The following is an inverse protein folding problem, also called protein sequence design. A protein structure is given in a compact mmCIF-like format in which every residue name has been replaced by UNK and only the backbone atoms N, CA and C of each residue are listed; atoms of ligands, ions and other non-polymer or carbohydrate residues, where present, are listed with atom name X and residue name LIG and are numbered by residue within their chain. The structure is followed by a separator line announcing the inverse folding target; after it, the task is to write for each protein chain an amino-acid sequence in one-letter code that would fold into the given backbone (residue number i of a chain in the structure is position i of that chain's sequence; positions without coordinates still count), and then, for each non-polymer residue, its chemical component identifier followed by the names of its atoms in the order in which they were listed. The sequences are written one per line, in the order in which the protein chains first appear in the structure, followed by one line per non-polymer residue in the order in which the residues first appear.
data_IF_983862273422
#
_entry.id   IF_983862273422
#
_cell.length_a   1.000
_cell.length_b   1.000
_cell.length_c   1.000
_cell.angle_alpha   90.00
_cell.angle_beta   90.00
_cell.angle_gamma   90.00
#
_symmetry.space_group_name_H-M   'P 1'
#
loop_
_entity.id
_entity.type
_entity.pdbx_description
1 polymer ?
#
# COMPACT_ATOMS: atom_id res chain seq x y z
N UNK A 1 4.71 -57.70 -40.81
CA UNK A 1 4.09 -56.47 -40.01
C UNK A 1 4.47 -56.90 -38.59
N UNK A 2 5.20 -55.75 -37.91
CA UNK A 2 5.65 -55.74 -36.35
C UNK A 2 6.31 -54.67 -36.30
N UNK A 3 5.77 -54.13 -35.87
CA UNK A 3 6.08 -52.66 -35.48
C UNK A 3 6.49 -52.55 -33.77
N UNK A 4 7.38 -52.07 -33.55
CA UNK A 4 8.39 -52.06 -32.02
C UNK A 4 7.65 -50.83 -31.73
N UNK A 5 7.05 -50.67 -30.62
CA UNK A 5 6.78 -49.26 -29.93
C UNK A 5 7.65 -48.83 -28.99
N UNK A 6 8.06 -47.75 -29.14
CA UNK A 6 9.41 -47.61 -27.76
C UNK A 6 8.42 -46.37 -27.42
N UNK A 7 8.38 -46.98 -26.21
CA UNK A 7 7.51 -45.65 -25.14
C UNK A 7 9.17 -45.20 -24.33
N UNK A 8 8.73 -43.64 -24.59
CA UNK A 8 9.63 -42.92 -24.10
C UNK A 8 9.25 -42.62 -23.04
N UNK A 9 9.30 -43.05 -21.33
CA UNK A 9 9.34 -42.18 -20.33
C UNK A 9 9.82 -40.82 -19.82
N UNK A 10 8.71 -40.16 -20.12
CA UNK A 10 9.37 -38.17 -19.95
C UNK A 10 8.86 -38.59 -18.36
N UNK A 11 10.71 -38.28 -17.77
CA UNK A 11 10.31 -37.74 -16.26
C UNK A 11 10.05 -36.64 -16.36
N UNK A 12 9.03 -36.08 -15.35
CA UNK A 12 8.33 -35.04 -15.22
C UNK A 12 9.67 -34.38 -13.80
N UNK A 13 10.29 -33.65 -13.83
CA UNK A 13 10.92 -32.85 -12.82
C UNK A 13 10.24 -32.22 -12.13
N UNK A 14 9.16 -32.42 -11.05
CA UNK A 14 8.90 -31.70 -10.22
C UNK A 14 9.75 -30.61 -9.31
N UNK A 15 10.12 -29.44 -9.47
CA UNK A 15 10.59 -28.09 -9.36
C UNK A 15 10.40 -28.24 -7.76
N UNK A 16 11.67 -29.39 -6.92
CA UNK A 16 11.32 -28.79 -5.46
C UNK A 16 11.64 -27.52 -5.14
N UNK A 17 10.38 -26.84 -5.17
CA UNK A 17 10.66 -25.29 -4.01
C UNK A 17 11.76 -25.05 -3.56
N UNK A 18 12.66 -24.16 -3.47
CA UNK A 18 13.93 -24.19 -2.58
C UNK A 18 13.25 -23.58 -1.99
N UNK A 19 13.30 -24.25 -0.36
CA UNK A 19 13.44 -23.55 1.14
C UNK A 19 14.00 -22.87 1.34
N UNK A 20 14.13 -21.31 1.35
CA UNK A 20 14.88 -20.36 1.47
C UNK A 20 15.01 -20.54 2.63
N UNK A 21 16.19 -21.08 3.96
CA UNK A 21 16.03 -20.93 4.99
C UNK A 21 17.19 -19.05 5.36
N UNK A 22 16.26 -18.90 5.80
CA UNK A 22 16.78 -17.44 6.52
C UNK A 22 17.96 -17.83 7.45
N UNK A 23 19.00 -16.88 7.17
CA UNK A 23 20.30 -17.35 8.12
C UNK A 23 19.90 -15.97 9.33
N UNK A 24 19.13 -15.08 9.41
CA UNK A 24 18.89 -14.44 10.35
C UNK A 24 18.01 -14.89 11.77
N UNK A 25 18.29 -14.92 12.78
CA UNK A 25 17.00 -15.02 13.99
C UNK A 25 15.71 -14.23 13.60
N UNK A 26 14.71 -15.29 13.16
CA UNK A 26 13.48 -14.69 13.59
C UNK A 26 12.96 -13.75 14.16
N UNK A 27 12.88 -12.82 13.75
CA UNK A 27 11.81 -11.41 13.69
C UNK A 27 13.62 -10.17 13.54
N UNK A 28 14.20 -10.70 13.25
CA UNK A 28 15.13 -9.58 12.92
C UNK A 28 15.81 -9.51 11.76
N UNK A 29 16.65 -8.34 11.35
CA UNK A 29 16.66 -8.06 9.95
C UNK A 29 17.88 -9.46 9.69
N UNK A 30 18.11 -9.34 7.96
CA UNK A 30 17.15 -8.89 7.08
C UNK A 30 16.02 -10.07 7.38
N UNK A 31 14.64 -9.11 7.02
CA UNK A 31 13.35 -10.01 6.83
C UNK A 31 12.97 -10.43 5.51
N UNK A 32 12.21 -11.56 5.59
CA UNK A 32 10.97 -11.68 4.54
C UNK A 32 9.85 -10.89 4.71
N UNK A 33 9.52 -10.03 3.74
CA UNK A 33 8.35 -9.40 3.54
C UNK A 33 7.08 -9.97 2.51
N UNK A 34 6.35 -9.93 2.94
CA UNK A 34 4.77 -9.97 2.21
C UNK A 34 4.49 -8.87 1.93
N UNK A 35 3.97 -8.43 0.76
CA UNK A 35 3.74 -6.92 0.46
C UNK A 35 2.60 -6.86 -0.29
N UNK A 36 1.85 -5.87 0.33
CA UNK A 36 0.47 -5.67 -0.09
C UNK A 36 0.12 -4.28 -0.71
N UNK A 37 -0.33 -4.35 -1.80
CA UNK A 37 -0.26 -3.48 -2.64
C UNK A 37 -0.96 -3.22 -4.21
N UNK A 38 -1.09 -2.05 -4.95
CA UNK A 38 -1.92 -1.90 -5.82
C UNK A 38 -1.29 -0.83 -6.78
N UNK A 39 -1.38 0.37 -6.27
CA UNK A 39 -1.22 1.37 -7.41
C UNK A 39 0.43 1.58 -7.58
N UNK A 40 0.61 3.20 -8.04
CA UNK A 40 1.78 4.18 -7.69
C UNK A 40 2.07 3.98 -6.83
N UNK A 41 1.57 4.63 -5.67
CA UNK A 41 1.99 4.85 -4.56
C UNK A 41 2.62 3.68 -3.42
N UNK A 42 1.95 2.67 -3.49
CA UNK A 42 2.56 1.30 -2.93
C UNK A 42 3.36 0.94 -3.85
N UNK A 43 3.49 1.37 -5.38
CA UNK A 43 4.45 1.06 -6.22
C UNK A 43 6.52 1.64 -5.49
N UNK A 44 6.25 2.49 -5.03
CA UNK A 44 7.35 3.76 -4.29
C UNK A 44 8.05 2.81 -3.43
N UNK A 45 7.05 2.42 -2.77
CA UNK A 45 7.55 1.25 -1.57
C UNK A 45 7.80 -0.15 -1.86
N UNK A 46 7.13 -0.86 -2.39
CA UNK A 46 7.88 -1.86 -3.32
C UNK A 46 9.20 -1.77 -3.77
N UNK A 47 9.40 -0.82 -4.44
CA UNK A 47 11.02 -0.34 -5.17
C UNK A 47 11.68 -0.16 -3.66
N UNK A 48 11.70 0.52 -3.07
CA UNK A 48 12.82 0.79 -2.08
C UNK A 48 12.71 -0.30 -1.46
N UNK A 49 12.36 -1.40 -1.04
CA UNK A 49 12.18 -2.38 -0.12
C UNK A 49 12.78 -3.29 -1.71
N UNK A 50 12.48 -3.44 -2.89
CA UNK A 50 13.85 -4.22 -3.58
C UNK A 50 15.29 -3.46 -3.45
N UNK A 51 15.44 -1.93 -3.46
CA UNK A 51 16.67 -2.15 -3.32
C UNK A 51 17.69 -1.95 -2.75
N UNK A 52 16.69 -2.21 -1.68
CA UNK A 52 17.28 -2.50 -0.04
C UNK A 52 17.91 -3.84 -0.03
N UNK A 53 16.99 -5.27 -0.46
CA UNK A 53 17.05 -6.46 -0.66
C UNK A 53 18.50 -6.34 -1.53
N UNK A 54 18.81 -5.67 -2.56
CA UNK A 54 20.06 -5.57 -3.45
C UNK A 54 21.20 -5.11 -3.09
N UNK A 55 21.06 -4.64 -1.95
CA UNK A 55 22.14 -4.22 -1.13
C UNK A 55 23.12 -5.35 -0.65
N UNK A 56 24.86 -4.90 -0.69
CA UNK A 56 25.73 -6.03 -0.16
C UNK A 56 25.54 -6.19 1.21
N UNK A 57 25.76 -7.72 1.41
CA UNK A 57 25.51 -8.54 2.52
C UNK A 57 26.29 -7.97 3.85
N UNK A 58 25.43 -7.33 4.72
CA UNK A 58 26.39 -6.43 6.09
C UNK A 58 24.86 -5.36 6.49
N UNK A 59 25.26 -5.03 7.54
CA UNK A 59 24.33 -4.57 8.71
C UNK A 59 23.16 -3.63 8.05
N UNK A 60 23.20 -3.10 6.66
CA UNK A 60 22.37 -1.87 6.07
C UNK A 60 20.91 -2.75 5.20
N UNK A 61 21.57 -3.89 5.33
CA UNK A 61 20.61 -5.21 4.36
C UNK A 61 19.67 -5.43 5.47
N UNK A 62 18.47 -4.64 5.10
CA UNK A 62 16.90 -4.88 6.12
C UNK A 62 16.24 -6.29 5.18
N UNK A 63 16.25 -6.57 3.81
CA UNK A 63 15.51 -7.51 3.30
C UNK A 63 15.97 -8.38 2.57
N UNK A 64 15.79 -9.56 2.97
CA UNK A 64 15.91 -11.52 2.48
C UNK A 64 15.14 -11.06 1.43
N UNK A 65 13.89 -11.12 1.58
CA UNK A 65 12.84 -12.07 0.31
C UNK A 65 11.28 -11.22 0.58
N UNK A 66 11.18 -10.83 -0.71
CA UNK A 66 9.76 -10.22 -0.72
C UNK A 66 9.15 -11.54 -1.80
N UNK A 67 7.45 -11.33 -1.36
CA UNK A 67 6.67 -11.63 -1.90
C UNK A 67 5.48 -10.33 -2.13
N UNK A 68 4.36 -10.75 -3.14
CA UNK A 68 3.75 -9.48 -3.23
C UNK A 68 1.81 -10.32 -3.65
N UNK A 69 1.43 -9.40 -2.75
CA UNK A 69 -0.10 -9.93 -2.87
C UNK A 69 -0.71 -8.83 -3.43
N UNK A 70 -1.60 -8.68 -4.79
CA UNK A 70 -2.45 -7.45 -5.78
C UNK A 70 -3.19 -8.33 -5.87
N UNK A 71 -4.49 -7.31 -6.68
CA UNK A 71 -5.41 -7.42 -6.98
C UNK A 71 -4.82 -8.05 -8.78
N UNK A 72 -5.55 -9.04 -9.79
CA UNK A 72 -4.99 -9.52 -10.99
C UNK A 72 -4.90 -8.62 -12.16
N UNK A 73 -6.08 -7.95 -12.10
CA UNK A 73 -6.24 -6.92 -13.19
C UNK A 73 -7.09 -5.76 -12.63
N UNK A 74 -7.24 -4.48 -13.26
CA UNK A 74 -7.14 -2.91 -12.91
C UNK A 74 -7.83 -2.47 -11.55
N UNK A 75 -7.98 -1.34 -11.38
CA UNK A 75 -8.50 -0.90 -10.14
C UNK A 75 -9.75 -0.03 -11.13
N UNK A 76 -11.11 0.04 -9.68
CA UNK A 76 -12.54 -0.15 -10.35
C UNK A 76 -12.71 1.15 -11.88
N UNK A 77 -11.61 2.21 -12.27
CA UNK A 77 -11.93 3.05 -13.10
C UNK A 77 -10.78 3.57 -14.29
N UNK A 78 -10.12 2.24 -14.78
CA UNK A 78 -9.33 2.10 -15.75
C UNK A 78 -10.20 1.66 -17.02
N UNK A 79 -9.99 2.47 -18.31
CA UNK A 79 -10.17 1.95 -19.79
C UNK A 79 -9.84 1.41 -20.85
N UNK A 80 -8.72 0.21 -20.14
CA UNK A 80 -8.40 -1.01 -21.13
C UNK A 80 -7.79 -2.20 -20.32
N UNK A 81 -8.74 -3.41 -20.37
CA UNK A 81 -9.66 -3.99 -19.53
C UNK A 81 -8.52 -5.61 -19.08
N UNK A 82 -6.94 -5.36 -19.82
CA UNK A 82 -6.17 -6.44 -19.63
C UNK A 82 -4.86 -6.18 -18.70
N UNK A 83 -4.53 -4.45 -18.69
CA UNK A 83 -2.77 -4.40 -18.03
C UNK A 83 -2.72 -4.91 -16.36
N UNK A 84 -1.77 -5.29 -16.17
CA UNK A 84 -1.38 -5.81 -15.44
C UNK A 84 -1.36 -4.44 -14.09
N UNK A 85 -2.24 -4.61 -12.64
CA UNK A 85 -1.38 -3.21 -11.70
C UNK A 85 -0.38 -3.03 -12.03
N UNK A 86 0.16 -1.28 -11.66
CA UNK A 86 2.21 -1.39 -11.54
C UNK A 86 2.66 -1.67 -10.79
N UNK A 87 2.04 -2.59 -9.44
CA UNK A 87 2.67 -3.19 -8.46
C UNK A 87 3.40 -4.82 -9.39
N UNK A 88 1.93 -5.04 -9.62
CA UNK A 88 2.14 -6.74 -10.23
C UNK A 88 3.15 -6.73 -11.43
N UNK A 89 3.03 -5.61 -12.67
CA UNK A 89 3.69 -5.08 -13.36
C UNK A 89 5.20 -4.95 -13.29
N UNK A 90 5.78 -4.78 -11.49
CA UNK A 90 6.96 -4.50 -11.34
C UNK A 90 7.53 -5.98 -10.24
N UNK A 91 6.62 -6.44 -9.85
CA UNK A 91 7.28 -7.76 -9.64
C UNK A 91 7.02 -8.79 -10.47
N UNK A 92 6.49 -9.04 -11.67
CA UNK A 92 6.46 -9.77 -12.19
C UNK A 92 8.42 -9.49 -12.82
N UNK A 93 8.76 -8.13 -12.98
CA UNK A 93 10.00 -7.66 -14.14
C UNK A 93 11.13 -8.21 -12.66
N UNK A 94 10.91 -8.15 -11.63
CA UNK A 94 12.10 -8.25 -10.79
C UNK A 94 11.78 -10.02 -10.42
N UNK A 95 10.69 -10.82 -10.86
CA UNK A 95 10.84 -12.49 -10.79
C UNK A 95 10.18 -12.46 -8.98
N UNK A 96 9.60 -11.59 -8.45
CA UNK A 96 8.45 -11.61 -7.53
C UNK A 96 7.47 -13.12 -7.43
N UNK A 97 7.30 -13.61 -6.57
CA UNK A 97 6.02 -14.48 -6.24
C UNK A 97 4.69 -13.53 -6.02
N UNK A 98 3.88 -13.64 -7.43
CA UNK A 98 2.66 -12.73 -7.09
C UNK A 98 1.31 -13.36 -6.47
N UNK A 99 0.48 -13.44 -5.40
CA UNK A 99 -0.87 -13.54 -5.60
C UNK A 99 -1.58 -12.48 -5.24
N UNK A 100 -2.38 -13.25 -6.62
CA UNK A 100 -3.72 -12.48 -7.25
C UNK A 100 -4.99 -12.61 -5.70
N UNK A 101 -4.89 -11.54 -5.75
CA UNK A 101 -6.14 -11.33 -4.56
C UNK A 101 -7.84 -11.27 -5.78
N UNK A 102 -8.60 -12.15 -4.89
CA UNK A 102 -9.97 -12.74 -6.09
C UNK A 102 -10.45 -11.38 -6.91
N UNK A 103 -10.45 -11.17 -7.56
CA UNK A 103 -11.29 -9.45 -8.30
C UNK A 103 -13.02 -9.62 -8.27
N UNK A 104 -13.34 -10.99 -7.92
CA UNK A 104 -14.95 -10.92 -7.62
C UNK A 104 -15.44 -10.90 -6.24
N UNK A 105 -14.46 -10.71 -5.31
CA UNK A 105 -14.47 -10.48 -3.78
C UNK A 105 -14.50 -9.23 -3.28
N UNK A 106 -16.00 -8.18 -2.60
CA UNK A 106 -15.37 -6.98 -2.10
C UNK A 106 -15.06 -7.54 -0.55
N UNK A 107 -14.59 -8.06 -0.52
CA UNK A 107 -13.91 -8.41 0.95
C UNK A 107 -13.03 -10.05 1.01
N UNK A 108 -11.63 -10.03 1.14
CA UNK A 108 -10.97 -10.93 1.72
C UNK A 108 -11.26 -12.12 2.81
N UNK A 109 -12.40 -11.67 3.46
CA UNK A 109 -12.83 -12.62 4.86
C UNK A 109 -13.15 -14.13 4.56
N UNK A 110 -13.59 -14.54 3.11
CA UNK A 110 -13.29 -16.14 2.53
C UNK A 110 -12.77 -16.34 1.44
N UNK A 111 -11.66 -15.27 1.40
CA UNK A 111 -10.30 -16.19 0.21
C UNK A 111 -9.44 -17.09 0.98
N UNK A 112 -9.75 -18.26 0.50
CA UNK A 112 -8.46 -18.82 0.86
C UNK A 112 -6.80 -18.37 0.38
N UNK A 113 -6.33 -18.09 1.68
CA UNK A 113 -5.58 -17.42 1.35
C UNK A 113 -4.26 -18.50 1.09
N UNK A 114 -3.82 -18.43 -0.16
CA UNK A 114 -2.93 -19.42 -0.74
C UNK A 114 -0.74 -19.40 0.04
N UNK A 115 -0.94 -18.52 1.00
CA UNK A 115 0.05 -18.28 1.64
C UNK A 115 0.28 -19.23 2.76
N UNK A 116 1.71 -20.21 2.52
CA UNK A 116 1.67 -21.08 3.53
C UNK A 116 3.22 -20.69 4.46
N UNK A 117 3.85 -20.18 3.34
CA UNK A 117 4.95 -19.96 4.48
C UNK A 117 4.99 -18.78 5.24
N UNK A 118 5.72 -18.48 6.19
CA UNK A 118 6.11 -18.02 7.06
C UNK A 118 7.14 -16.35 6.83
N UNK A 119 6.83 -15.35 7.10
CA UNK A 119 6.79 -14.04 6.86
C UNK A 119 7.17 -13.56 8.43
N UNK A 120 8.46 -12.54 8.57
CA UNK A 120 8.58 -11.84 9.36
C UNK A 120 7.46 -10.47 9.45
N UNK A 121 6.96 -9.94 8.36
CA UNK A 121 6.20 -8.82 8.52
C UNK A 121 5.68 -8.31 7.26
N UNK A 122 4.44 -8.26 7.13
CA UNK A 122 3.27 -8.12 6.27
C UNK A 122 3.79 -6.21 6.02
N UNK A 123 4.00 -5.65 5.05
CA UNK A 123 4.29 -4.50 4.17
C UNK A 123 2.74 -3.95 3.40
N UNK A 124 2.17 -3.10 4.13
CA UNK A 124 0.49 -2.37 3.58
C UNK A 124 0.79 -1.11 2.95
N UNK A 125 0.55 -1.09 1.80
CA UNK A 125 0.50 0.37 1.25
C UNK A 125 -0.49 0.68 0.32
N UNK A 126 -1.63 1.00 0.26
CA UNK A 126 -2.56 1.40 -0.74
C UNK A 126 -3.09 0.06 -1.32
N UNK A 127 -3.85 -1.10 -0.56
CA UNK A 127 -4.27 -2.13 -1.07
C UNK A 127 -5.43 -2.23 -1.01
N UNK A 128 -6.27 -1.78 -0.65
CA UNK A 128 -7.70 -0.87 -0.86
C UNK A 128 -8.67 -2.39 -0.22
N UNK A 129 -8.20 -3.63 0.58
CA UNK A 129 -9.22 -4.74 1.05
C UNK A 129 -8.61 -4.51 2.72
N UNK A 130 -9.57 -5.10 3.92
CA UNK A 130 -9.09 -5.06 4.52
C UNK A 130 -8.41 -6.62 5.05
N UNK A 131 -7.64 -6.37 6.17
CA UNK A 131 -6.73 -7.67 6.42
C UNK A 131 -6.99 -8.64 7.33
N UNK A 132 -8.11 -9.63 6.99
CA UNK A 132 -8.40 -10.01 8.10
C UNK A 132 -7.77 -11.20 8.89
N UNK A 133 -7.57 -11.01 10.24
CA UNK A 133 -6.72 -11.91 10.96
C UNK A 133 -6.27 -13.72 10.42
N UNK A 134 -6.67 -14.24 9.68
CA UNK A 134 -6.23 -15.60 9.24
C UNK A 134 -5.23 -14.82 8.16
N UNK A 135 -5.02 -13.52 7.44
CA UNK A 135 -4.21 -13.16 6.52
C UNK A 135 -2.48 -12.95 6.99
N UNK A 136 -2.93 -12.64 8.64
CA UNK A 136 -2.07 -12.18 9.27
C UNK A 136 -1.33 -13.24 10.14
N UNK A 137 -1.84 -14.32 10.11
CA UNK A 137 -1.10 -15.34 10.70
C UNK A 137 0.01 -15.99 10.58
N UNK A 138 0.39 -15.72 9.27
CA UNK A 138 1.91 -16.36 9.15
C UNK A 138 3.07 -15.38 9.38
N UNK A 139 2.85 -14.17 9.75
CA UNK A 139 3.57 -13.07 9.91
C UNK A 139 4.19 -12.55 11.58
N UNK A 140 5.37 -12.58 11.58
CA UNK A 140 5.65 -12.70 13.02
C UNK A 140 5.43 -11.80 13.66
N UNK A 141 5.78 -10.50 12.98
CA UNK A 141 5.64 -9.08 13.56
C UNK A 141 4.43 -8.40 13.11
N UNK A 142 3.29 -9.21 12.72
CA UNK A 142 1.97 -8.80 11.77
C UNK A 142 2.41 -8.14 10.67
N UNK A 143 1.18 -6.97 10.34
CA UNK A 143 1.43 -6.32 9.83
C UNK A 143 1.52 -4.97 9.34
N UNK A 144 2.58 -3.92 8.89
CA UNK A 144 2.61 -2.58 9.11
C UNK A 144 2.22 -2.00 7.74
N UNK A 145 1.30 -0.61 8.30
CA UNK A 145 0.59 0.13 6.96
C UNK A 145 1.09 1.52 6.92
N UNK A 146 1.36 1.87 5.61
CA UNK A 146 1.75 3.37 5.56
C UNK A 146 0.25 4.07 5.41
N UNK A 147 0.00 5.20 6.20
CA UNK A 147 -1.02 6.25 5.71
C UNK A 147 -0.84 7.40 5.88
N UNK A 148 -0.92 8.03 4.85
CA UNK A 148 -0.55 9.78 3.89
C UNK A 148 -1.11 10.88 4.83
N UNK A 149 -1.40 10.44 5.98
CA UNK A 149 -1.10 11.37 6.74
C UNK A 149 -0.82 11.42 8.50
N UNK A 150 -1.03 12.38 9.28
CA UNK A 150 -0.50 12.77 10.43
C UNK A 150 -1.76 11.88 11.35
N UNK A 151 -2.00 10.82 11.57
CA UNK A 151 -2.89 10.10 12.43
C UNK A 151 -2.88 10.59 13.66
N UNK A 152 -4.27 10.93 14.62
CA UNK A 152 -5.42 10.19 13.89
C UNK A 152 -6.20 10.96 13.23
N UNK A 153 -5.67 12.08 12.66
CA UNK A 153 -6.14 13.49 11.14
C UNK A 153 -6.45 12.02 10.15
N UNK A 154 -7.19 12.20 9.19
CA UNK A 154 -8.00 12.06 8.34
C UNK A 154 -7.57 9.90 8.04
N UNK A 155 -8.27 9.43 8.69
CA UNK A 155 -8.10 7.56 8.84
C UNK A 155 -9.64 7.46 7.73
N UNK A 156 -8.96 6.89 7.00
CA UNK A 156 -9.58 6.36 5.20
C UNK A 156 -9.11 6.52 4.51
N UNK A 157 -9.84 6.29 3.27
CA UNK A 157 -8.91 6.21 1.93
C UNK A 157 -8.98 7.54 1.34
N UNK A 158 -8.93 9.03 1.73
CA UNK A 158 -8.95 10.10 0.62
C UNK A 158 -7.63 11.46 1.21
N UNK A 159 -7.19 10.73 2.47
CA UNK A 159 -6.35 12.11 3.11
C UNK A 159 -5.98 12.77 2.79
N UNK A 160 -5.02 12.88 1.28
CA UNK A 160 -4.30 13.81 1.13
C UNK A 160 -5.37 14.77 0.26
N UNK A 161 -6.27 13.93 -0.39
CA UNK A 161 -7.34 15.24 -0.57
C UNK A 161 -8.07 16.35 0.55
N UNK A 162 -8.79 15.37 1.34
CA UNK A 162 -9.47 16.27 2.61
C UNK A 162 -8.00 17.14 2.97
N UNK A 163 -7.43 16.47 2.90
CA UNK A 163 -5.97 17.12 3.77
C UNK A 163 -5.77 18.90 2.84
N UNK A 164 -5.57 19.03 1.54
CA UNK A 164 -5.56 19.75 0.14
C UNK A 164 -7.11 20.73 0.35
N UNK A 165 -8.36 20.36 0.35
CA UNK A 165 -9.69 20.67 0.65
C UNK A 165 -9.55 21.71 1.51
N UNK A 166 -9.03 21.13 2.66
CA UNK A 166 -9.61 21.82 4.38
C UNK A 166 -8.33 22.87 4.19
N UNK A 167 -7.30 23.26 3.06
CA UNK A 167 -6.13 24.44 3.28
C UNK A 167 -5.39 23.94 4.04
N UNK A 168 -4.87 22.68 4.84
CA UNK A 168 -4.11 22.78 5.61
C UNK A 168 -2.45 23.42 5.22
N UNK A 169 -1.76 23.43 5.73
CA UNK A 169 -0.33 23.87 5.84
C UNK A 169 0.65 22.88 5.38
N UNK A 170 0.61 21.53 6.51
CA UNK A 170 1.20 20.48 6.26
C UNK A 170 0.29 19.14 6.90
N UNK A 171 0.89 18.16 6.48
CA UNK A 171 0.28 16.85 6.99
C UNK A 171 1.68 15.57 7.02
N UNK A 172 1.47 14.88 6.53
CA UNK A 172 2.77 13.55 7.23
C UNK A 172 2.40 12.04 6.05
N UNK A 173 3.01 11.50 7.33
CA UNK A 173 3.23 9.74 6.98
C UNK A 173 3.23 9.16 8.37
N UNK A 174 2.16 8.56 8.43
CA UNK A 174 2.46 7.47 9.93
C UNK A 174 2.47 6.10 9.17
N UNK A 175 3.38 5.55 9.70
CA UNK A 175 3.24 3.50 9.69
C UNK A 175 2.76 3.14 10.74
N UNK A 176 1.86 2.60 10.55
CA UNK A 176 0.68 2.33 11.86
C UNK A 176 0.87 0.63 11.77
N UNK A 177 0.71 -0.07 12.91
CA UNK A 177 0.42 -1.43 12.59
C UNK A 177 -1.32 -1.98 12.19
N UNK A 178 -1.54 -2.86 11.56
CA UNK A 178 -2.41 -3.25 11.32
C UNK A 178 -3.35 -3.79 12.17
N UNK A 179 -4.69 -3.30 12.59
CA UNK A 179 -5.56 -3.15 13.51
C UNK A 179 -6.31 -4.70 12.76
N UNK A 180 -6.92 -5.99 13.45
CA UNK A 180 -7.19 -6.81 13.35
C UNK A 180 -9.30 -6.92 12.73
N UNK A 181 -9.49 -4.97 13.16
CA UNK A 181 -10.97 -5.15 13.59
C UNK A 181 -10.85 -4.17 12.42
N UNK A 182 -10.13 -2.96 12.92
CA UNK A 182 -10.97 -1.47 11.89
C UNK A 182 -9.52 -0.87 10.98
N UNK A 183 -9.86 -0.31 10.38
CA UNK A 183 -9.05 1.00 9.32
C UNK A 183 -8.41 1.51 10.39
N UNK A 184 -7.04 2.29 9.88
CA UNK A 184 -6.34 3.46 10.46
C UNK A 184 -6.10 3.27 11.74
N UNK A 185 -7.24 2.45 12.50
CA UNK A 185 -7.11 2.57 14.16
C UNK A 185 -5.71 2.16 14.62
N UNK A 186 -4.81 1.18 14.12
CA UNK A 186 -3.70 1.01 14.97
C UNK A 186 -2.54 1.52 15.19
N UNK A 187 -1.97 1.06 16.55
CA UNK A 187 -0.41 2.22 17.03
C UNK A 187 0.48 2.51 15.90
N UNK A 188 0.98 3.92 16.62
CA UNK A 188 1.66 4.35 15.33
C UNK A 188 3.28 4.24 15.80
N UNK A 189 3.83 3.34 15.02
CA UNK A 189 5.25 3.55 14.94
C UNK A 189 6.41 4.38 14.73
N UNK A 190 6.02 5.34 13.52
CA UNK A 190 6.88 6.45 13.25
C UNK A 190 5.81 7.33 12.33
N UNK A 191 5.61 8.52 13.01
CA UNK A 191 4.62 9.12 11.94
C UNK A 191 5.98 10.73 11.91
N UNK A 192 5.86 11.25 10.85
CA UNK A 192 6.67 12.29 10.48
C UNK A 192 5.91 13.41 9.83
N UNK A 193 6.07 14.45 10.12
CA UNK A 193 5.51 15.61 9.06
C UNK A 193 5.80 15.97 7.92
N UNK A 194 4.95 16.62 6.69
CA UNK A 194 5.87 16.77 5.80
C UNK A 194 4.61 18.69 5.53
N UNK A 195 5.27 19.45 5.05
CA UNK A 195 4.64 20.82 4.50
C UNK A 195 4.45 20.70 3.35
N UNK A 196 2.87 21.23 3.24
CA UNK A 196 2.61 20.86 1.64
C UNK A 196 2.72 22.83 1.01
N UNK A 197 3.54 22.12 -0.11
CA UNK A 197 3.53 23.38 -0.50
C UNK A 197 2.27 24.24 -1.74
N UNK A 198 2.16 25.78 -1.71
CA UNK A 198 0.96 26.36 -1.39
C UNK A 198 0.25 25.79 -2.62
N UNK A 199 0.86 25.92 -3.78
CA UNK A 199 0.43 25.40 -5.12
C UNK A 199 0.37 24.14 -5.79
N UNK A 200 0.95 22.78 -4.70
CA UNK A 200 0.92 22.00 -5.28
C UNK A 200 -0.31 20.69 -5.64
N UNK A 201 -0.61 20.20 -6.40
CA UNK A 201 -1.74 19.56 -7.15
C UNK A 201 -2.12 18.31 -6.38
N UNK A 202 -2.74 17.82 -5.98
CA UNK A 202 -3.01 16.18 -5.37
C UNK A 202 -2.11 15.10 -5.83
N UNK A 203 -2.20 15.21 -7.43
CA UNK A 203 -1.18 13.95 -7.96
C UNK A 203 0.04 14.23 -7.43
N UNK A 204 1.23 15.53 -7.87
CA UNK A 204 1.90 15.54 -7.31
C UNK A 204 2.06 15.47 -5.64
N UNK A 205 1.39 15.74 -4.78
CA UNK A 205 1.65 15.31 -3.46
C UNK A 205 1.38 13.94 -2.92
N UNK A 206 0.76 13.39 -3.84
CA UNK A 206 0.60 11.88 -3.78
C UNK A 206 1.74 11.54 -4.04
N UNK A 207 2.34 11.90 -5.52
CA UNK A 207 3.74 11.47 -5.72
C UNK A 207 5.01 11.36 -4.79
N UNK A 208 4.52 12.89 -4.26
CA UNK A 208 5.98 12.99 -2.63
C UNK A 208 5.71 12.57 -1.66
N UNK A 209 4.85 12.30 -1.08
CA UNK A 209 3.97 11.30 -0.21
C UNK A 209 4.27 9.86 -0.77
N UNK A 210 4.18 9.23 -1.45
CA UNK A 210 4.46 7.84 -2.07
C UNK A 210 6.18 7.75 -1.72
N UNK A 211 6.84 8.48 -2.15
CA UNK A 211 8.49 8.32 -1.81
C UNK A 211 8.77 8.38 -0.20
N UNK A 212 8.06 9.94 0.21
CA UNK A 212 8.27 9.72 1.41
C UNK A 212 7.92 8.87 2.84
N UNK A 213 6.91 8.19 2.37
CA UNK A 213 6.55 7.17 3.30
C UNK A 213 7.22 5.93 2.66
N UNK A 214 7.55 5.47 1.23
CA UNK A 214 8.87 4.08 1.24
C UNK A 214 9.71 4.74 2.46
N UNK A 215 10.66 5.86 2.29
CA UNK A 215 11.98 6.44 3.09
C UNK A 215 11.09 5.71 4.64
N UNK A 216 9.79 6.37 5.19
CA UNK A 216 9.17 5.64 6.44
C UNK A 216 9.36 4.43 6.87
N UNK A 217 8.81 3.83 6.00
CA UNK A 217 8.66 1.97 6.01
C UNK A 217 10.21 1.49 5.87
N UNK A 218 11.02 1.85 5.43
CA UNK A 218 12.39 1.37 5.03
C UNK A 218 12.85 1.97 6.68
N UNK A 219 12.75 2.86 7.69
CA UNK A 219 13.24 3.34 8.38
C UNK A 219 12.35 2.74 9.68
N UNK A 220 11.29 2.75 9.40
CA UNK A 220 10.99 1.97 10.71
C UNK A 220 11.44 0.43 10.64
N UNK A 221 11.45 -0.07 9.47
CA UNK A 221 11.86 -2.00 9.28
C UNK A 221 13.82 -1.48 10.57
N UNK A 222 14.83 -1.00 10.40
CA UNK A 222 15.42 -0.83 10.29
C UNK A 222 15.44 -0.99 12.34
N UNK A 223 14.61 -0.45 12.92
CA UNK A 223 14.75 -0.94 13.91
C UNK A 223 12.84 -1.51 14.82
N UNK A 224 12.37 -2.34 13.95
CA UNK A 224 10.73 -2.34 14.53
C UNK A 224 10.36 -3.34 15.57
N UNK A 225 11.41 -3.51 16.11
CA UNK A 225 10.89 -4.86 17.62
C UNK A 225 11.10 -3.41 18.34
N UNK A 226 11.53 -2.41 18.26
CA UNK A 226 12.19 -1.29 19.35
C UNK A 226 10.67 -0.41 18.78
N UNK A 227 10.15 -0.54 17.77
CA UNK A 227 9.16 0.90 17.32
C UNK A 227 7.69 0.48 17.83
N UNK A 228 7.75 -1.32 17.87
CA UNK A 228 6.31 -1.55 18.52
C UNK A 228 6.33 -1.71 19.61
N UNK A 229 7.55 -1.92 20.66
CA UNK A 229 7.57 -1.52 21.66
C UNK A 229 7.26 -0.45 22.60
N UNK A 230 7.35 0.88 21.93
CA UNK A 230 7.46 2.12 21.45
C UNK A 230 5.81 2.64 21.21
N UNK A 231 5.41 1.87 20.46
CA UNK A 231 4.18 1.98 19.25
C UNK A 231 3.43 3.18 20.34
N UNK A 232 2.55 4.23 19.72
CA UNK A 232 1.55 4.73 20.19
C UNK A 232 0.11 4.36 20.23
N UNK A 233 -0.73 4.20 21.00
CA UNK A 233 -2.20 4.05 20.64
C UNK A 233 -2.89 5.61 20.53
N UNK A 234 -3.51 5.27 19.30
CA UNK A 234 -4.27 6.66 18.88
C UNK A 234 -5.22 7.30 19.70
N UNK A 235 -5.29 8.42 20.21
CA UNK A 235 -6.18 9.27 20.70
C UNK A 235 -7.42 9.01 20.08
N UNK A 236 -9.02 8.41 19.99
CA UNK A 236 -9.97 8.59 19.55
C UNK A 236 -10.84 9.73 19.24
N UNK A 237 -10.81 10.39 20.31
CA UNK A 237 -11.62 12.16 20.61
C UNK A 237 -10.94 13.12 19.62
N UNK A 238 -9.99 13.08 18.94
CA UNK A 238 -9.69 14.50 18.22
C UNK A 238 -9.11 13.36 16.50
N UNK A 239 -9.46 12.63 16.45
CA UNK A 239 -9.55 11.77 15.22
C UNK A 239 -10.69 12.15 14.31
N UNK A 240 -10.45 12.00 12.76
CA UNK A 240 -11.00 12.73 11.72
C UNK A 240 -10.81 11.50 10.67
N UNK A 241 -11.93 12.02 10.24
CA UNK A 241 -12.16 10.73 8.85
C UNK A 241 -12.01 11.48 7.74
N UNK A 242 -11.51 10.63 6.48
CA UNK A 242 -11.47 11.04 5.44
C UNK A 242 -11.81 10.11 4.14
N UNK A 243 -13.32 10.18 3.83
CA UNK A 243 -14.24 9.04 3.19
C UNK A 243 -13.68 9.66 1.75
N UNK A 244 -14.21 8.48 0.99
CA UNK A 244 -13.80 8.63 -0.51
C UNK A 244 -14.76 9.75 -1.21
N UNK A 245 -14.01 10.67 -1.87
CA UNK A 245 -14.40 11.29 -2.59
C UNK A 245 -15.57 10.61 -3.31
N UNK A 246 -16.68 11.80 -3.56
CA UNK A 246 -17.53 11.61 -4.66
C UNK A 246 -17.72 12.74 -5.58
N UNK A 247 -18.19 12.52 -6.35
CA UNK A 247 -18.61 13.55 -7.69
C UNK A 247 -18.60 15.23 -7.38
N UNK A 248 -19.99 15.10 -6.28
CA UNK A 248 -20.23 16.45 -5.71
C UNK A 248 -19.17 17.16 -5.21
N UNK A 249 -18.32 16.54 -4.32
CA UNK A 249 -16.99 17.18 -3.53
C UNK A 249 -15.89 18.06 -4.57
N UNK A 250 -16.06 17.59 -5.87
CA UNK A 250 -15.35 18.55 -7.44
C UNK A 250 -16.13 19.43 -7.66
N UNK A 251 -17.19 19.63 -7.13
CA UNK A 251 -18.35 20.96 -7.59
C UNK A 251 -17.57 22.59 -7.09
N UNK A 252 -17.44 23.48 -8.07
CA UNK A 252 -17.26 24.71 -7.69
C UNK A 252 -18.61 25.47 -7.55
N UNK A 253 -18.76 26.54 -6.75
CA UNK A 253 -19.53 27.85 -6.74
C UNK A 253 -19.27 28.71 -6.84
N UNK A 254 -19.64 29.58 -7.88
CA UNK A 254 -18.91 30.88 -8.00
C UNK A 254 -19.14 31.61 -7.00
N UNK A 255 -19.88 31.51 -5.58
CA UNK A 255 -20.26 31.73 -4.71
C UNK A 255 -19.79 31.75 -3.49
N UNK A 256 -18.49 30.59 -3.51
CA UNK A 256 -17.60 30.05 -2.76
C UNK A 256 -16.18 31.12 -2.77
N UNK A 257 -15.52 30.97 -1.28
CA UNK A 257 -14.33 32.25 -1.22
C UNK A 257 -13.58 31.82 -2.21
N UNK A 258 -12.57 32.27 -2.70
CA UNK A 258 -11.83 32.35 -3.26
C UNK A 258 -10.51 31.31 -2.90
N UNK A 259 -10.58 31.37 -1.80
CA UNK A 259 -9.57 30.31 -1.03
C UNK A 259 -10.30 28.81 -1.29
N UNK A 260 -11.39 28.62 -0.92
CA UNK A 260 -12.15 27.34 -1.16
C UNK A 260 -12.23 26.76 -2.79
N UNK A 261 -12.36 27.59 -3.21
CA UNK A 261 -12.41 27.26 -4.87
C UNK A 261 -10.65 27.17 -5.44
N UNK A 262 -9.65 27.84 -4.92
CA UNK A 262 -8.16 27.03 -5.12
C UNK A 262 -8.49 26.12 -4.10
N UNK A 263 -8.77 25.80 -3.33
CA UNK A 263 -8.47 24.09 -2.39
C UNK A 263 -8.89 23.30 -3.48
N UNK A 264 -10.10 23.56 -3.57
CA UNK A 264 -10.91 22.47 -4.53
C UNK A 264 -10.12 22.41 -6.25
N UNK A 265 -9.25 23.21 -6.77
CA UNK A 265 -9.25 23.14 -7.64
C UNK A 265 -7.68 22.44 -7.72
N UNK A 266 -7.18 22.82 -6.47
CA UNK A 266 -6.03 21.50 -6.41
C UNK A 266 -6.53 19.88 -6.37
N UNK A 267 -7.50 19.53 -6.19
CA UNK A 267 -7.98 18.14 -5.97
C UNK A 267 -8.81 18.23 -7.17
N UNK A 268 -8.99 18.62 -8.42
CA UNK A 268 -9.87 18.42 -9.41
C UNK A 268 -9.47 17.17 -10.38
N UNK A 269 -8.09 17.23 -10.69
CA UNK A 269 -8.02 16.54 -11.36
C UNK A 269 -8.03 14.91 -11.30
N UNK A 270 -8.16 14.45 -10.37
CA UNK A 270 -8.90 12.98 -10.39
C UNK A 270 -10.45 13.01 -10.53
N UNK A 271 -10.59 13.80 -9.94
CA UNK A 271 -12.72 14.31 -9.72
C UNK A 271 -13.34 14.49 -11.07
N UNK A 272 -13.17 14.60 -11.99
CA UNK A 272 -14.14 14.56 -13.50
C UNK A 272 -14.57 16.11 -13.96
N UNK A 273 -14.14 17.49 -12.77
CA UNK A 273 -14.83 18.56 -12.84
C UNK A 273 -15.20 18.92 -13.70
N UNK A 274 -16.42 19.07 -14.31
CA UNK A 274 -17.09 19.33 -15.47
C UNK A 274 -17.28 20.91 -14.57
N UNK A 275 -16.94 22.31 -15.45
CA UNK A 275 -17.70 24.07 -14.50
C UNK A 275 -19.17 23.90 -15.18
N UNK A 276 -20.18 23.22 -14.23
CA UNK A 276 -21.07 23.81 -14.60
C UNK A 276 -21.36 25.39 -14.00
N UNK A 277 -21.48 25.77 -14.27
CA UNK A 277 -22.50 27.65 -14.20
C UNK A 277 -23.71 27.17 -14.58
N UNK A 278 -24.47 27.53 -13.64
CA UNK A 278 -25.97 27.04 -13.81
C UNK A 278 -26.07 28.58 -14.11
N UNK A 279 -25.66 28.81 -15.63
CA UNK A 279 -26.28 30.41 -16.23
C UNK A 279 -27.74 29.67 -16.83
N UNK A 280 -28.67 29.78 -15.72
CA UNK A 280 -30.06 30.12 -16.48
C UNK A 280 -30.84 29.65 -14.94
N UNK A 281 -31.46 30.93 -14.52
CA UNK A 281 -32.64 31.18 -14.08
C UNK A 281 -32.65 32.98 -13.83
#
# INVERSE_FOLDING_TARGET
MTFLAWRHATRAYASLGSRHFSLAAPGLPPYRVLFFGTDDVSLATLKALHANSNEEKGDSRLIEHIEVVCPSDRPMNGRKKDEPVPVKKFAQRCGFKVYDTPSRLKSLKSWDFPVTDHFDVGVVVSFGYFLHPHLLKNLHHGAINMHPSLLPKYRGPAPIHHALLNGDPTTGVSVIEIDPKAFDVGRILLQKPYDIKRDIQCQDLSKELATFGAECIVETLTDLPTRKKAAVVQDNAIASKAPKLTFKDGLISLDESASDIFHVRRVQDLLCAHIYSWLYN
#
